data_IF_806450130710
#
_entry.id   IF_806450130710
#
_cell.length_a   1.000
_cell.length_b   1.000
_cell.length_c   1.000
_cell.angle_alpha   90.00
_cell.angle_beta   90.00
_cell.angle_gamma   90.00
#
_symmetry.space_group_name_H-M   'P 1'
#
loop_
_entity.id
_entity.type
_entity.pdbx_description
1 polymer ?
#
# COMPACT_ATOMS: atom_id res chain seq x y z
N UNK A 1 19.10 -4.92 -0.42
CA UNK A 1 17.34 -4.83 -0.18
C UNK A 1 17.15 -3.61 0.52
N UNK A 2 16.35 -2.81 -0.76
CA UNK A 2 15.89 -1.37 -0.57
C UNK A 2 14.53 -1.57 -0.23
N UNK A 3 14.11 -0.28 0.53
CA UNK A 3 12.97 -0.18 0.82
C UNK A 3 12.17 1.35 -0.08
N UNK A 4 11.19 1.39 -0.93
CA UNK A 4 10.51 1.80 -1.88
C UNK A 4 9.12 2.05 -1.34
N UNK A 5 8.53 3.35 -2.10
CA UNK A 5 7.35 3.77 -2.13
C UNK A 5 7.20 4.30 -3.48
N UNK A 6 5.43 4.00 -3.69
CA UNK A 6 4.72 4.40 -4.84
C UNK A 6 3.16 4.26 -4.20
N UNK A 7 2.27 5.17 -3.97
CA UNK A 7 0.86 5.34 -3.89
C UNK A 7 0.11 5.14 -5.64
N UNK A 8 -1.17 5.27 -5.46
CA UNK A 8 -2.19 5.80 -6.45
C UNK A 8 -1.87 5.01 -7.71
N UNK A 9 -1.74 3.67 -8.04
CA UNK A 9 -1.22 2.91 -8.96
C UNK A 9 -2.68 3.03 -9.88
N UNK A 10 -3.83 2.73 -9.33
CA UNK A 10 -5.04 2.99 -9.97
C UNK A 10 -5.29 2.17 -11.51
N UNK A 11 -4.76 0.87 -11.00
CA UNK A 11 -5.12 -0.09 -11.82
C UNK A 11 -6.40 -0.52 -12.86
N UNK A 12 -6.63 -1.06 -13.88
CA UNK A 12 -8.08 -1.24 -14.25
C UNK A 12 -7.89 -2.35 -14.93
N UNK A 13 -6.80 -3.77 -15.11
CA UNK A 13 -6.86 -4.68 -15.79
C UNK A 13 -8.15 -5.44 -16.16
N UNK A 14 -9.28 -5.65 -14.39
CA UNK A 14 -10.06 -6.04 -14.35
C UNK A 14 -11.41 -5.60 -14.49
N UNK A 15 -11.43 -4.24 -14.99
CA UNK A 15 -12.44 -3.14 -15.10
C UNK A 15 -12.96 -2.01 -16.00
N UNK A 16 -13.39 -1.23 -17.04
CA UNK A 16 -13.35 -0.53 -17.83
C UNK A 16 -13.41 0.87 -17.24
N UNK A 17 -11.99 1.11 -16.68
CA UNK A 17 -11.70 2.43 -16.15
C UNK A 17 -10.04 2.75 -16.50
N UNK A 18 -9.87 3.17 -17.87
CA UNK A 18 -8.68 3.71 -18.34
C UNK A 18 -8.45 4.78 -17.29
N UNK A 19 -6.66 4.57 -16.93
CA UNK A 19 -6.46 6.08 -16.37
C UNK A 19 -5.30 6.56 -17.43
N UNK A 20 -5.45 6.39 -18.84
CA UNK A 20 -4.54 6.31 -19.92
C UNK A 20 -5.64 7.74 -20.82
N UNK A 21 -6.86 7.97 -20.15
CA UNK A 21 -7.69 9.09 -20.59
C UNK A 21 -7.26 10.45 -20.34
N UNK A 22 -6.09 9.97 -19.64
CA UNK A 22 -5.97 11.67 -18.71
C UNK A 22 -4.37 11.85 -19.04
N UNK A 23 -4.41 13.33 -19.04
CA UNK A 23 -3.19 13.58 -19.79
C UNK A 23 -1.59 13.46 -18.70
N UNK A 24 -0.85 12.66 -20.27
CA UNK A 24 0.06 11.92 -18.68
C UNK A 24 0.31 10.45 -18.03
N UNK A 25 -0.91 9.76 -18.32
CA UNK A 25 -0.96 8.70 -17.84
C UNK A 25 -1.16 7.90 -18.99
N UNK A 26 -0.74 8.03 -20.38
CA UNK A 26 -0.44 6.98 -21.51
C UNK A 26 0.75 6.31 -21.53
N UNK A 27 0.10 4.86 -21.53
CA UNK A 27 0.63 4.08 -21.37
C UNK A 27 1.91 3.58 -20.07
N UNK A 28 0.95 4.56 -18.71
CA UNK A 28 0.89 4.19 -17.59
C UNK A 28 1.57 2.86 -16.98
N UNK A 29 1.09 1.80 -17.01
CA UNK A 29 0.82 0.51 -16.62
C UNK A 29 2.40 0.05 -17.49
N UNK A 30 2.54 0.24 -18.59
CA UNK A 30 3.97 -0.14 -19.12
C UNK A 30 5.02 0.08 -18.60
N UNK A 31 5.01 1.65 -18.55
CA UNK A 31 6.27 2.71 -17.89
C UNK A 31 6.34 2.45 -16.69
N UNK A 32 4.95 2.46 -15.80
CA UNK A 32 5.22 1.67 -14.52
C UNK A 32 6.24 0.72 -14.15
N UNK A 33 6.08 -0.62 -15.47
CA UNK A 33 6.66 -1.78 -15.23
C UNK A 33 7.93 -2.11 -15.83
N UNK A 34 8.06 -0.84 -16.61
CA UNK A 34 9.58 -1.07 -17.28
C UNK A 34 10.41 -0.26 -15.94
N UNK A 35 9.49 0.97 -15.57
CA UNK A 35 10.48 1.69 -13.93
C UNK A 35 10.92 0.46 -12.54
N UNK A 36 9.58 -0.25 -12.61
CA UNK A 36 10.15 -1.10 -11.51
C UNK A 36 11.13 -2.01 -12.06
N UNK A 37 10.96 -2.70 -12.86
CA UNK A 37 11.99 -3.70 -13.19
C UNK A 37 13.60 -3.12 -13.30
N UNK A 38 13.51 -1.91 -13.69
CA UNK A 38 14.98 -1.16 -13.48
C UNK A 38 15.12 -1.00 -12.64
N UNK A 39 14.72 -0.83 -11.33
CA UNK A 39 14.92 -0.41 -10.01
C UNK A 39 14.88 -1.41 -9.10
N UNK A 40 13.60 -2.26 -9.31
CA UNK A 40 13.37 -3.15 -8.17
C UNK A 40 13.89 -4.39 -8.00
N UNK A 41 14.45 -5.36 -7.21
CA UNK A 41 15.30 -6.23 -7.50
C UNK A 41 14.48 -7.21 -6.28
N UNK A 42 14.12 -8.53 -6.67
CA UNK A 42 13.74 -9.42 -5.74
C UNK A 42 13.76 -9.48 -4.54
N UNK A 43 14.31 -8.81 -4.05
CA UNK A 43 15.03 -8.92 -2.16
C UNK A 43 14.21 -7.56 -1.54
N UNK A 44 13.96 -6.48 -2.96
CA UNK A 44 13.49 -5.14 -1.99
C UNK A 44 12.10 -5.33 -1.93
N UNK A 45 11.36 -4.46 -0.99
CA UNK A 45 9.97 -3.98 -0.78
C UNK A 45 10.13 -2.65 -1.07
N UNK A 46 8.33 -2.90 -1.78
CA UNK A 46 7.70 -1.32 -2.25
C UNK A 46 6.46 -1.49 -1.17
N UNK A 47 6.49 -0.33 -0.64
CA UNK A 47 4.82 -0.25 -0.16
C UNK A 47 4.45 0.49 -1.18
N UNK A 48 3.02 0.03 -0.88
CA UNK A 48 1.61 1.04 -1.79
C UNK A 48 0.43 1.04 -0.55
N UNK A 49 0.69 2.36 -0.44
CA UNK A 49 0.07 2.57 0.95
C UNK A 49 -1.62 2.67 0.74
N UNK A 50 -2.10 3.07 -1.27
CA UNK A 50 -3.37 2.44 -1.26
C UNK A 50 -3.89 2.92 -2.55
N UNK A 51 -5.39 2.80 -2.78
CA UNK A 51 -5.96 3.54 -4.51
C UNK A 51 -4.68 2.49 -5.59
N UNK A 52 -5.29 1.31 -5.02
CA UNK A 52 -4.37 -0.22 -6.04
C UNK A 52 -5.10 -0.08 -7.46
N UNK A 53 -6.23 -0.22 -7.04
CA UNK A 53 -7.03 -0.55 -8.36
C UNK A 53 -8.89 0.01 -7.88
N UNK A 54 -9.20 0.48 -9.45
CA UNK A 54 -10.23 0.52 -9.78
C UNK A 54 -11.64 -0.47 -9.79
N UNK A 55 -11.03 -1.68 -9.41
CA UNK A 55 -11.88 -2.26 -9.54
C UNK A 55 -13.01 -2.28 -7.96
N UNK A 56 -14.28 -2.83 -8.19
CA UNK A 56 -15.29 -3.08 -7.09
C UNK A 56 -15.41 -4.34 -6.67
N UNK A 57 -15.09 -5.10 -6.60
CA UNK A 57 -14.90 -6.47 -6.46
C UNK A 57 -13.48 -7.31 -6.49
N UNK A 58 -13.01 -8.03 -5.48
CA UNK A 58 -12.15 -8.92 -4.91
C UNK A 58 -11.59 -9.88 -6.79
N UNK A 59 -12.65 -10.07 -7.48
CA UNK A 59 -12.70 -11.03 -8.64
C UNK A 59 -12.01 -10.14 -9.92
N UNK A 60 -12.46 -8.99 -9.90
CA UNK A 60 -11.82 -7.76 -10.61
C UNK A 60 -10.97 -7.17 -10.41
N UNK A 61 -10.62 -7.39 -9.01
CA UNK A 61 -9.01 -6.58 -8.79
C UNK A 61 -8.23 -7.75 -9.01
N UNK A 62 -8.79 -9.30 -9.30
CA UNK A 62 -7.87 -10.22 -9.36
C UNK A 62 -6.43 -10.27 -11.27
N UNK A 63 -7.06 -9.31 -11.42
CA UNK A 63 -5.85 -9.06 -12.96
C UNK A 63 -4.66 -8.05 -12.42
N UNK A 64 -5.36 -6.98 -11.73
CA UNK A 64 -4.16 -5.93 -11.12
C UNK A 64 -3.38 -6.65 -10.36
N UNK A 65 -3.64 -7.31 -9.16
CA UNK A 65 -2.79 -8.18 -8.82
C UNK A 65 -2.01 -9.04 -8.95
N UNK A 66 -2.32 -9.74 -9.85
CA UNK A 66 -1.95 -10.65 -10.74
C UNK A 66 -0.20 -9.81 -11.37
N UNK A 67 -0.74 -8.68 -12.07
CA UNK A 67 0.19 -7.55 -12.39
C UNK A 67 0.92 -7.32 -11.44
N UNK A 68 0.83 -6.97 -10.54
CA UNK A 68 2.03 -6.22 -8.85
C UNK A 68 2.60 -7.50 -8.24
N UNK A 69 1.89 -8.86 -8.76
CA UNK A 69 2.59 -10.03 -7.87
C UNK A 69 4.03 -10.45 -9.03
N UNK A 70 3.72 -10.39 -10.43
CA UNK A 70 4.39 -10.42 -11.20
C UNK A 70 5.87 -9.56 -11.16
N UNK A 71 5.57 -8.85 -10.54
CA UNK A 71 6.69 -7.45 -10.48
C UNK A 71 8.25 -8.05 -9.26
N UNK A 72 9.17 -7.94 -9.46
CA UNK A 72 9.95 -7.71 -8.37
C UNK A 72 9.66 -7.51 -7.01
N UNK A 73 10.09 -8.32 -6.14
CA UNK A 73 10.02 -7.55 -4.96
C UNK A 73 8.72 -7.85 -3.92
N UNK A 74 8.79 -7.90 -2.33
CA UNK A 74 7.78 -7.85 -1.89
C UNK A 74 7.01 -6.35 -2.39
N UNK A 75 5.82 -6.33 -2.12
CA UNK A 75 4.55 -4.96 -1.87
C UNK A 75 3.64 -5.45 -0.61
N UNK A 76 4.18 -4.58 0.02
CA UNK A 76 3.23 -4.16 0.96
C UNK A 76 2.12 -3.33 0.87
N UNK A 77 0.42 -3.70 0.96
CA UNK A 77 -0.10 -2.80 0.52
C UNK A 77 -1.05 -2.22 1.12
N UNK A 78 -1.07 -1.26 1.55
CA UNK A 78 -2.59 -0.34 2.71
C UNK A 78 -3.81 -0.34 1.67
N UNK A 79 -4.56 0.31 2.30
CA UNK A 79 -5.83 0.74 2.22
C UNK A 79 -6.04 1.95 1.49
N UNK A 80 -6.31 2.58 0.27
CA UNK A 80 -6.65 3.72 0.06
C UNK A 80 -8.04 3.81 -0.22
N UNK A 81 -8.85 5.50 -0.40
CA UNK A 81 -10.35 5.63 -0.24
C UNK A 81 -11.12 5.22 -1.87
N UNK A 82 -10.26 4.45 -2.70
CA UNK A 82 -10.40 3.97 -3.91
C UNK A 82 -10.70 2.70 -4.22
N UNK A 83 -10.06 1.73 -2.78
CA UNK A 83 -10.12 0.36 -3.24
C UNK A 83 -11.26 0.24 -2.33
N UNK A 84 -12.44 -0.12 -3.48
CA UNK A 84 -13.72 -0.69 -3.03
C UNK A 84 -13.98 -2.25 -2.51
N UNK A 85 -13.09 -2.73 -3.89
CA UNK A 85 -12.65 -4.36 -3.63
C UNK A 85 -11.97 -4.76 -2.08
N UNK A 86 -12.05 -4.08 -1.15
CA UNK A 86 -11.38 -4.39 0.13
C UNK A 86 -11.77 -4.97 0.70
N UNK A 87 -12.14 -6.14 1.70
CA UNK A 87 -12.55 -6.77 2.59
C UNK A 87 -11.85 -6.51 3.43
N UNK A 88 -12.48 -7.95 4.27
CA UNK A 88 -11.71 -8.18 5.64
C UNK A 88 -10.36 -8.78 5.97
N UNK A 89 -9.54 -8.74 6.52
CA UNK A 89 -8.45 -9.26 6.04
C UNK A 89 -8.12 -10.35 6.53
N UNK A 90 -9.23 -11.06 7.12
CA UNK A 90 -9.50 -13.21 6.14
C UNK A 90 -9.52 -13.24 4.94
N UNK A 91 -10.77 -12.12 4.59
CA UNK A 91 -10.98 -12.80 3.37
C UNK A 91 -9.52 -12.51 1.88
N UNK A 92 -9.42 -11.13 2.57
CA UNK A 92 -8.22 -10.86 1.44
C UNK A 92 -6.90 -11.77 1.78
N UNK A 93 -6.62 -12.24 2.95
CA UNK A 93 -5.52 -13.53 2.81
C UNK A 93 -5.90 -14.96 2.01
N UNK A 94 -7.24 -15.09 1.95
CA UNK A 94 -7.52 -16.18 1.45
C UNK A 94 -7.74 -16.12 -0.12
N UNK A 95 -8.21 -14.69 -0.68
CA UNK A 95 -7.72 -14.03 -1.87
C UNK A 95 -6.44 -14.65 -2.38
N UNK A 96 -5.47 -14.31 -1.76
CA UNK A 96 -3.88 -14.35 -1.89
C UNK A 96 -3.43 -15.55 -2.13
N UNK A 97 -3.66 -16.36 -1.03
CA UNK A 97 -3.75 -17.41 -1.46
C UNK A 97 -4.20 -18.55 -2.43
N UNK A 98 -5.41 -18.39 -2.81
CA UNK A 98 -6.18 -19.14 -3.53
C UNK A 98 -5.60 -18.54 -5.17
N UNK A 99 -5.34 -17.59 -5.23
CA UNK A 99 -4.86 -16.91 -6.83
C UNK A 99 -3.61 -16.99 -6.68
N UNK A 100 -2.25 -17.84 -5.86
CA UNK A 100 -0.82 -17.88 -5.78
C UNK A 100 -0.60 -16.30 -5.80
N UNK A 101 -0.39 -15.58 -5.07
CA UNK A 101 0.13 -13.96 -5.03
C UNK A 101 0.52 -14.79 -3.69
N UNK A 102 2.31 -14.52 -3.96
CA UNK A 102 2.92 -15.10 -3.01
C UNK A 102 3.94 -14.05 -2.97
N UNK A 103 3.98 -12.52 -3.94
CA UNK A 103 4.76 -11.66 -2.99
C UNK A 103 4.04 -10.32 -2.52
N UNK A 104 2.95 -10.60 -2.19
CA UNK A 104 2.19 -9.57 -1.81
C UNK A 104 1.56 -9.73 -0.37
N UNK A 105 1.73 -8.93 0.81
CA UNK A 105 0.71 -8.61 1.80
C UNK A 105 -0.09 -7.78 2.37
N UNK A 106 -0.99 -7.21 2.86
CA UNK A 106 -1.69 -6.31 3.35
C UNK A 106 -0.82 -5.75 4.58
N UNK A 107 -1.51 -4.43 4.54
CA UNK A 107 -0.89 -3.44 5.79
C UNK A 107 -2.13 -3.01 6.16
N UNK A 108 -2.99 -3.40 7.19
CA UNK A 108 -4.02 -2.84 8.11
C UNK A 108 -4.15 -3.29 9.38
N UNK A 109 -3.38 -1.98 9.97
CA UNK A 109 -3.78 -2.17 11.98
C UNK A 109 -2.34 -3.56 12.25
N UNK A 110 -1.30 -3.58 11.52
CA UNK A 110 -0.49 -4.08 11.46
C UNK A 110 1.13 -3.74 11.21
N UNK A 111 1.80 -4.76 11.08
CA UNK A 111 3.49 -4.04 11.19
C UNK A 111 3.92 -5.34 10.05
N UNK A 112 4.91 -5.05 9.39
CA UNK A 112 6.30 -5.49 8.37
C UNK A 112 7.27 -5.52 8.56
N UNK A 113 8.21 -6.30 9.02
CA UNK A 113 9.59 -5.84 9.50
C UNK A 113 10.50 -5.84 8.14
N UNK A 114 11.14 -4.98 7.60
CA UNK A 114 12.01 -4.77 6.45
C UNK A 114 13.59 -4.17 7.01
N UNK A 115 14.28 -5.23 6.91
CA UNK A 115 15.53 -5.05 7.72
C UNK A 115 15.31 -4.50 9.32
N UNK A 116 15.72 -3.46 9.02
CA UNK A 116 15.80 -2.78 10.74
C UNK A 116 15.00 -1.73 10.54
N UNK A 117 13.95 -1.70 9.58
CA UNK A 117 12.71 -1.10 9.45
C UNK A 117 11.18 -1.81 10.27
N UNK A 118 10.65 -0.92 10.96
CA UNK A 118 9.37 -1.88 10.97
C UNK A 118 7.98 -0.80 9.64
N UNK A 119 7.83 -1.45 9.02
CA UNK A 119 6.36 -0.91 8.10
C UNK A 119 5.21 -1.13 8.85
N UNK A 120 4.74 -0.03 9.29
CA UNK A 120 3.58 -0.09 9.98
C UNK A 120 2.24 0.95 8.94
N UNK A 121 1.11 0.71 8.80
CA UNK A 121 -0.40 0.97 8.56
C UNK A 121 -1.23 0.85 8.86
N UNK A 122 -2.28 1.74 8.91
CA UNK A 122 -3.68 2.12 9.06
C UNK A 122 -4.42 2.50 8.22
N UNK A 123 -5.86 2.52 7.82
CA UNK A 123 -6.48 3.19 7.77
C UNK A 123 -7.06 4.88 8.07
N UNK A 124 -6.22 5.82 7.71
CA UNK A 124 -6.98 7.41 7.73
C UNK A 124 -8.15 7.78 7.30
N UNK A 125 -8.94 7.87 8.35
CA UNK A 125 -10.11 8.39 8.44
C UNK A 125 -10.01 9.87 8.48
N UNK A 126 -11.17 10.84 8.11
CA UNK A 126 -11.13 12.16 8.39
C UNK A 126 -11.19 12.16 9.97
N UNK A 127 -10.58 13.92 10.17
CA UNK A 127 -10.52 14.28 11.32
C UNK A 127 -11.67 15.06 11.17
N UNK A 128 -12.61 14.22 11.69
CA UNK A 128 -13.87 15.36 12.36
C UNK A 128 -13.36 15.81 13.72
N UNK A 129 -13.37 17.17 13.40
CA UNK A 129 -13.09 18.29 14.59
C UNK A 129 -13.86 17.96 15.80
N UNK A 130 -14.39 17.10 15.83
CA UNK A 130 -15.83 16.43 16.57
C UNK A 130 -15.55 15.17 17.13
N UNK A 131 -14.56 14.88 18.25
CA UNK A 131 -14.75 13.96 19.26
C UNK A 131 -14.93 12.97 18.63
N UNK A 132 -14.16 11.93 17.74
CA UNK A 132 -14.56 10.50 17.91
C UNK A 132 -13.19 10.16 18.77
N UNK A 133 -13.34 9.66 19.53
CA UNK A 133 -12.46 8.89 20.28
C UNK A 133 -12.53 7.50 19.46
N UNK A 134 -11.72 7.20 18.38
CA UNK A 134 -10.89 5.87 17.83
C UNK A 134 -9.25 6.33 17.70
N UNK A 135 -8.97 6.02 18.83
CA UNK A 135 -7.22 5.37 18.62
C UNK A 135 -7.20 4.21 17.73
N UNK A 136 -6.98 3.85 16.67
CA UNK A 136 -6.68 2.82 15.65
C UNK A 136 -5.21 2.61 16.33
N UNK A 137 -4.74 1.84 17.32
CA UNK A 137 -3.66 1.29 17.50
C UNK A 137 -3.09 0.55 16.38
N UNK A 138 -2.38 0.53 16.28
CA UNK A 138 -1.36 -0.19 14.98
C UNK A 138 -0.49 -1.19 15.73
N UNK A 139 -0.70 -2.59 15.96
CA UNK A 139 -0.16 -3.77 16.60
C UNK A 139 1.09 -3.94 16.20
N UNK A 140 2.40 -3.24 16.71
CA UNK A 140 3.65 -3.43 16.19
C UNK A 140 4.30 -4.51 17.58
N UNK A 141 3.34 -5.45 18.37
CA UNK A 141 4.06 -5.79 19.17
C UNK A 141 5.29 -7.29 18.78
N UNK A 142 4.93 -7.45 17.50
CA UNK A 142 5.76 -9.05 17.41
C UNK A 142 6.97 -8.24 16.53
N UNK A 143 6.98 -6.69 16.10
CA UNK A 143 7.89 -6.17 15.46
C UNK A 143 9.35 -5.66 16.00
N UNK A 144 10.59 -6.08 16.60
CA UNK A 144 11.26 -5.43 17.01
C UNK A 144 12.37 -4.62 15.68
N UNK A 145 12.28 -3.69 15.92
CA UNK A 145 12.54 -2.72 14.81
C UNK A 145 13.32 -1.14 15.62
N UNK A 146 14.32 -0.71 14.98
CA UNK A 146 15.18 0.14 15.30
C UNK A 146 14.48 1.33 14.82
N UNK A 147 13.27 1.52 14.00
CA UNK A 147 12.86 2.67 13.24
C UNK A 147 11.60 1.93 12.64
N UNK A 148 10.56 2.75 13.36
CA UNK A 148 9.05 2.28 12.49
C UNK A 148 8.64 3.63 11.21
N UNK A 149 8.11 3.26 10.50
CA UNK A 149 7.48 3.99 9.50
C UNK A 149 6.22 3.43 9.06
N UNK A 150 5.19 4.28 9.42
CA UNK A 150 3.72 4.73 9.24
C UNK A 150 3.31 4.51 8.23
N UNK A 151 2.49 4.22 7.41
CA UNK A 151 1.41 4.25 5.92
C UNK A 151 0.20 4.74 6.58
N UNK A 152 -0.25 5.79 6.62
CA UNK A 152 -1.90 6.43 6.35
C UNK A 152 -2.25 7.20 5.39
N UNK A 153 -3.53 6.65 4.75
CA UNK A 153 -4.18 7.17 3.95
C UNK A 153 -5.07 8.22 4.58
N UNK A 154 -4.74 9.40 4.00
CA UNK A 154 -5.66 10.64 4.49
C UNK A 154 -6.36 10.86 2.72
N UNK A 155 -7.90 11.53 3.16
CA UNK A 155 -8.52 11.57 1.80
C UNK A 155 -7.98 13.11 1.29
N UNK A 156 -7.42 13.95 1.76
CA UNK A 156 -7.39 15.13 1.28
C UNK A 156 -5.90 15.72 1.55
N UNK A 157 -4.78 15.25 1.00
CA UNK A 157 -3.21 15.16 1.07
C UNK A 157 -2.55 14.57 2.19
N UNK A 158 -1.51 14.18 1.37
CA UNK A 158 -0.45 13.17 2.31
C UNK A 158 -0.65 11.68 2.64
N UNK A 159 -0.07 11.34 2.46
CA UNK A 159 0.54 9.90 2.54
C UNK A 159 1.40 10.30 3.57
N UNK A 160 1.12 10.12 5.30
CA UNK A 160 1.78 10.62 6.16
C UNK A 160 2.61 9.36 6.03
N UNK A 161 4.14 9.56 6.58
CA UNK A 161 4.99 8.30 6.66
C UNK A 161 5.95 8.99 7.99
N UNK A 162 5.13 8.32 9.15
CA UNK A 162 5.68 9.24 10.57
C UNK A 162 7.36 8.10 11.07
N UNK A 163 8.04 8.48 10.92
CA UNK A 163 9.66 7.75 11.68
C UNK A 163 9.51 7.71 13.28
N UNK A 164 9.22 6.24 13.54
CA UNK A 164 9.72 6.64 15.28
C UNK A 164 10.64 5.79 15.25
N UNK A 165 12.04 6.38 15.92
CA UNK A 165 13.37 6.29 16.48
C UNK A 165 13.11 5.91 18.30
N UNK A 166 12.88 5.56 18.57
CA UNK A 166 13.73 5.49 20.29
C UNK A 166 11.93 5.24 20.64
N UNK A 167 11.13 5.37 20.49
CA UNK A 167 9.73 5.90 20.75
C UNK A 167 9.23 6.70 20.60
N UNK A 168 10.03 7.95 19.38
CA UNK A 168 9.47 9.35 19.42
C UNK A 168 9.39 9.35 18.24
N UNK A 169 8.10 9.55 17.55
CA UNK A 169 7.97 9.90 16.55
C UNK A 169 8.11 10.98 15.79
N UNK A 170 8.76 10.81 14.90
CA UNK A 170 8.70 12.44 14.02
C UNK A 170 7.80 12.05 12.70
N UNK A 171 6.96 13.36 12.39
CA UNK A 171 6.27 13.78 11.39
C UNK A 171 7.27 13.93 10.34
N UNK A 172 6.84 12.95 9.28
CA UNK A 172 7.82 13.39 7.78
C UNK A 172 6.17 13.83 6.84
N UNK A 173 6.42 15.36 6.90
CA UNK A 173 5.44 15.80 5.44
C UNK A 173 6.05 15.27 4.57
N UNK A 174 4.84 15.02 3.47
CA UNK A 174 5.31 14.33 1.96
C UNK A 174 5.39 15.60 1.29
N UNK A 175 6.35 15.88 0.27
CA UNK A 175 6.13 16.62 -0.95
C UNK A 175 4.83 16.99 -1.40
N UNK A 176 4.20 17.83 -1.85
CA UNK A 176 3.36 17.88 -2.97
C UNK A 176 3.75 18.29 -4.58
#
# INVERSE_FOLDING_TARGET
MALYTIADTHLSFGCDKPMDIFKGWTDYTQRLSAKWNALVEPSDTVVIPGDISWAMTLGEAAADFRFLDALPGTKIIGKGNHDYWWQTMSKLNIFLRENGFSTIKFLFNNAYRVGDIAVCGARGWFFDAAGADSEETVDVSEVAASYAVFFQDCHYRLTYAAVARDGIVHECHGFT
#
